data_IF_628527070809
#
_entry.id   IF_628527070809
#
_cell.length_a   1.000
_cell.length_b   1.000
_cell.length_c   1.000
_cell.angle_alpha   90.00
_cell.angle_beta   90.00
_cell.angle_gamma   90.00
#
_symmetry.space_group_name_H-M   'P 1'
#
loop_
_entity.id
_entity.type
_entity.pdbx_description
1 polymer ?
#
# COMPACT_ATOMS: atom_id res chain seq x y z
N UNK A 1 -12.50 19.13 26.87
CA UNK A 1 -13.22 20.08 25.82
C UNK A 1 -12.38 19.72 24.40
N UNK A 2 -13.32 18.89 24.03
CA UNK A 2 -13.61 18.87 22.60
C UNK A 2 -13.55 19.86 21.23
N UNK A 3 -12.43 20.18 21.26
CA UNK A 3 -12.66 21.44 19.85
C UNK A 3 -12.99 20.42 18.49
N UNK A 4 -14.42 20.33 17.94
CA UNK A 4 -14.08 20.26 16.96
C UNK A 4 -13.75 20.99 15.92
N UNK A 5 -12.37 20.16 15.33
CA UNK A 5 -11.87 21.13 14.29
C UNK A 5 -12.62 21.01 12.88
N UNK A 6 -13.46 21.82 12.74
CA UNK A 6 -14.45 21.91 11.26
C UNK A 6 -13.00 21.73 10.36
N UNK A 7 -13.24 20.95 9.17
CA UNK A 7 -12.15 20.74 8.34
C UNK A 7 -12.68 22.09 7.30
N UNK A 8 -11.36 22.80 7.11
CA UNK A 8 -11.11 24.15 5.94
C UNK A 8 -11.46 24.13 4.95
N UNK A 9 -12.70 24.71 4.67
CA UNK A 9 -13.82 24.85 3.39
C UNK A 9 -13.16 26.19 2.84
N UNK A 10 -12.45 25.89 1.88
CA UNK A 10 -11.92 27.04 1.29
C UNK A 10 -13.38 26.90 0.04
N UNK A 11 -13.88 28.59 0.25
CA UNK A 11 -15.13 28.44 -0.47
C UNK A 11 -14.66 28.73 -2.22
N UNK A 12 -15.76 27.50 -2.93
CA UNK A 12 -15.25 27.66 -4.15
C UNK A 12 -14.93 26.58 -4.94
N UNK A 13 -14.01 25.84 -4.34
CA UNK A 13 -12.93 24.62 -4.52
C UNK A 13 -14.06 23.28 -5.02
N UNK A 14 -14.05 22.52 -5.85
CA UNK A 14 -14.40 20.89 -6.00
C UNK A 14 -13.65 20.20 -5.53
N UNK A 15 -12.24 20.46 -5.18
CA UNK A 15 -11.06 19.54 -4.23
C UNK A 15 -11.53 19.24 -3.41
N UNK A 16 -11.95 18.08 -2.52
CA UNK A 16 -12.30 17.64 -1.52
C UNK A 16 -10.98 17.17 -0.37
N UNK A 17 -10.86 18.49 0.52
CA UNK A 17 -9.67 17.64 1.68
C UNK A 17 -10.18 17.39 2.72
N UNK A 18 -9.08 16.21 2.95
CA UNK A 18 -9.31 15.09 3.80
C UNK A 18 -8.38 15.25 4.98
N UNK A 19 -8.76 15.29 6.36
CA UNK A 19 -7.59 15.57 7.34
C UNK A 19 -7.09 13.61 7.59
N UNK A 20 -5.42 13.69 7.30
CA UNK A 20 -5.29 12.67 7.95
C UNK A 20 -5.17 12.11 9.33
N UNK A 21 -6.15 10.61 9.94
CA UNK A 21 -6.16 10.17 11.11
C UNK A 21 -4.45 10.07 11.47
N UNK A 22 -4.26 10.82 13.09
CA UNK A 22 -2.78 10.78 13.80
C UNK A 22 -2.79 9.36 13.70
N UNK A 23 -1.71 9.13 13.50
CA UNK A 23 -0.75 8.17 13.28
C UNK A 23 -0.14 7.63 14.68
N UNK A 24 -0.92 6.46 15.29
CA UNK A 24 -0.28 5.89 16.69
C UNK A 24 1.33 5.54 17.03
N UNK A 25 1.91 5.43 17.73
CA UNK A 25 3.33 5.41 18.10
C UNK A 25 3.70 4.06 17.57
N UNK A 26 2.55 3.16 17.77
CA UNK A 26 2.95 1.71 17.35
C UNK A 26 2.11 1.21 16.06
N UNK A 27 2.01 0.78 15.27
CA UNK A 27 1.18 0.15 14.17
C UNK A 27 1.18 -1.10 13.61
N UNK A 28 0.36 -1.54 14.05
CA UNK A 28 0.19 -3.31 13.18
C UNK A 28 0.80 -2.99 11.76
N UNK A 29 1.51 -4.03 11.15
CA UNK A 29 1.35 -4.13 9.90
C UNK A 29 1.68 -5.68 9.50
N UNK A 30 1.45 -5.96 7.99
CA UNK A 30 1.36 -6.94 7.25
C UNK A 30 2.59 -7.18 6.51
N UNK A 31 3.29 -8.22 6.92
CA UNK A 31 4.85 -8.14 6.19
C UNK A 31 4.47 -9.14 5.18
N UNK A 32 4.89 -8.28 3.77
CA UNK A 32 4.83 -9.46 2.80
C UNK A 32 5.99 -9.52 1.82
N UNK A 33 6.12 -10.75 1.58
CA UNK A 33 7.67 -10.68 0.11
C UNK A 33 7.26 -11.26 -0.74
N UNK A 34 7.67 -10.40 -1.60
CA UNK A 34 7.62 -10.54 -3.35
C UNK A 34 8.96 -10.85 -4.38
N UNK A 35 8.63 -11.87 -4.47
CA UNK A 35 9.52 -12.24 -5.99
C UNK A 35 9.54 -12.02 -7.00
N UNK A 36 10.77 -11.01 -8.07
CA UNK A 36 10.11 -10.58 -9.46
C UNK A 36 11.30 -11.17 -9.81
N UNK A 37 11.57 -12.04 -10.99
CA UNK A 37 12.32 -11.57 -11.73
C UNK A 37 14.04 -12.32 -10.94
N UNK A 38 13.67 -13.15 -10.32
CA UNK A 38 14.92 -13.62 -8.81
C UNK A 38 15.33 -12.40 -8.11
N UNK A 39 14.75 -11.45 -8.05
CA UNK A 39 14.86 -10.47 -6.92
C UNK A 39 13.58 -10.50 -5.98
N UNK A 40 14.34 -10.62 -4.65
CA UNK A 40 13.63 -10.87 -3.27
C UNK A 40 12.89 -9.39 -3.11
N UNK A 41 11.66 -8.86 -2.52
CA UNK A 41 11.04 -7.91 -2.10
C UNK A 41 10.29 -8.10 -0.62
N UNK A 42 11.07 -6.70 -0.43
CA UNK A 42 9.92 -7.23 0.95
C UNK A 42 9.38 -5.75 1.41
N UNK A 43 7.88 -5.81 1.87
CA UNK A 43 6.88 -4.90 1.88
C UNK A 43 6.09 -4.64 2.93
N UNK A 44 6.11 -3.73 4.01
CA UNK A 44 5.67 -3.17 4.99
C UNK A 44 4.02 -3.11 4.82
N UNK A 45 3.30 -3.26 5.11
CA UNK A 45 2.01 -2.51 4.77
C UNK A 45 1.61 -2.10 6.49
N UNK A 46 1.68 -1.27 6.78
CA UNK A 46 1.11 -0.22 8.34
C UNK A 46 -0.48 -0.59 8.20
N UNK A 47 -1.15 -0.96 8.66
CA UNK A 47 -2.72 -0.71 9.10
C UNK A 47 -3.26 -0.19 10.56
N UNK A 48 -4.27 0.58 9.62
CA UNK A 48 -5.16 1.31 11.09
C UNK A 48 -6.36 0.80 11.01
N UNK A 49 -7.27 0.81 11.71
CA UNK A 49 -8.72 0.21 11.98
C UNK A 49 -8.90 -0.57 10.34
N UNK A 50 -8.15 -1.19 10.24
CA UNK A 50 -8.25 -2.92 9.07
C UNK A 50 -8.25 -2.04 8.03
N UNK A 51 -7.53 -0.64 7.74
CA UNK A 51 -6.98 -0.11 6.33
C UNK A 51 -5.49 0.62 6.70
N UNK A 52 -4.96 0.17 5.01
CA UNK A 52 -3.89 0.72 4.86
C UNK A 52 -3.29 1.93 5.11
N UNK A 53 -2.59 1.82 6.06
CA UNK A 53 -1.95 3.20 6.38
C UNK A 53 -0.85 3.87 6.06
N UNK A 54 0.11 2.98 6.02
CA UNK A 54 1.32 3.47 5.54
C UNK A 54 1.96 2.08 5.09
N UNK A 55 3.22 2.87 3.71
CA UNK A 55 3.90 1.59 2.87
C UNK A 55 4.93 1.83 3.38
N UNK A 56 6.01 0.73 3.36
CA UNK A 56 7.66 0.99 3.31
C UNK A 56 8.32 -0.43 2.92
N UNK A 57 9.06 -0.18 2.62
CA UNK A 57 9.81 -1.35 2.04
C UNK A 57 11.36 -1.25 0.93
N UNK A 58 11.53 -2.16 0.12
CA UNK A 58 12.89 -2.61 -0.24
C UNK A 58 13.13 -3.93 -0.65
N UNK A 59 14.35 -3.99 -1.46
CA UNK A 59 15.03 -5.34 -1.50
C UNK A 59 15.47 -6.05 -0.62
N UNK A 60 15.12 -7.21 -0.03
CA UNK A 60 14.85 -8.24 1.15
C UNK A 60 16.71 -8.58 1.45
N UNK A 61 17.56 -8.39 0.23
CA UNK A 61 19.05 -8.77 0.92
C UNK A 61 18.95 -7.57 1.52
N UNK A 62 18.27 -6.75 1.95
CA UNK A 62 19.17 -5.47 3.20
C UNK A 62 18.32 -5.95 4.79
N UNK A 63 17.46 -6.87 4.51
CA UNK A 63 16.01 -7.11 5.87
C UNK A 63 15.64 -8.29 5.50
N UNK A 64 16.73 -9.19 6.48
CA UNK A 64 16.51 -10.84 6.90
C UNK A 64 14.78 -10.82 7.49
N UNK A 65 14.05 -10.68 6.89
CA UNK A 65 12.71 -11.32 7.76
C UNK A 65 12.23 -12.97 7.75
N UNK A 66 12.27 -14.02 8.42
CA UNK A 66 12.04 -14.85 8.24
C UNK A 66 10.64 -15.51 7.84
N UNK A 67 10.10 -16.24 6.69
CA UNK A 67 9.26 -16.07 5.99
C UNK A 67 8.20 -16.76 6.83
N UNK A 68 8.08 -17.30 7.66
CA UNK A 68 6.88 -17.40 9.06
C UNK A 68 6.30 -16.23 9.17
N UNK A 69 7.30 -15.19 9.63
CA UNK A 69 6.45 -13.70 10.04
C UNK A 69 5.43 -12.80 9.21
N UNK A 70 4.79 -12.90 9.02
CA UNK A 70 4.04 -12.66 8.10
C UNK A 70 2.97 -11.05 9.13
N UNK A 71 3.31 -10.89 10.29
CA UNK A 71 3.11 -9.64 10.52
C UNK A 71 3.99 -9.00 11.41
N UNK A 72 3.77 -7.74 12.02
CA UNK A 72 5.15 -7.13 12.77
C UNK A 72 4.17 -5.80 13.39
N UNK A 73 4.97 -5.26 14.19
CA UNK A 73 4.68 -3.85 14.61
C UNK A 73 5.78 -2.95 14.05
N UNK A 74 5.14 -1.82 13.33
CA UNK A 74 5.98 -0.48 13.21
C UNK A 74 5.97 0.84 14.24
N UNK A 75 7.22 0.47 14.93
CA UNK A 75 7.26 1.69 15.94
C UNK A 75 7.89 2.87 15.78
N UNK A 76 7.10 3.98 15.69
CA UNK A 76 7.79 5.61 15.39
C UNK A 76 8.17 5.89 16.61
N UNK A 77 9.81 6.53 16.37
CA UNK A 77 10.80 7.33 17.43
C UNK A 77 10.13 8.76 17.38
N UNK A 78 10.02 9.34 18.13
CA UNK A 78 9.98 11.38 18.30
C UNK A 78 11.19 11.51 17.70
N UNK A 79 10.47 12.70 16.84
CA UNK A 79 11.64 13.28 16.00
C UNK A 79 12.83 13.88 17.54
N UNK A 80 14.25 13.43 16.81
CA UNK A 80 15.21 14.25 17.17
C UNK A 80 16.27 15.00 16.29
N UNK A 81 15.48 14.74 14.95
CA UNK A 81 15.90 15.58 13.97
C UNK A 81 15.25 15.73 12.90
N UNK A 82 15.63 16.35 11.33
CA UNK A 82 14.59 16.52 10.43
C UNK A 82 13.96 15.27 10.00
N UNK A 83 14.34 14.12 10.20
CA UNK A 83 13.56 12.84 9.91
C UNK A 83 13.18 11.73 10.67
N UNK A 84 12.09 11.51 11.06
CA UNK A 84 11.29 10.43 12.27
C UNK A 84 11.91 9.17 11.94
N UNK A 85 12.73 8.34 13.08
CA UNK A 85 12.93 7.01 12.40
C UNK A 85 11.70 5.83 13.26
N UNK A 86 11.85 4.73 12.03
CA UNK A 86 11.14 3.49 12.20
C UNK A 86 11.89 2.06 12.71
N UNK A 87 11.06 1.54 13.69
CA UNK A 87 12.10 0.26 14.20
C UNK A 87 10.19 -0.75 13.38
N UNK A 88 11.02 -1.45 12.87
CA UNK A 88 10.36 -2.80 13.09
C UNK A 88 10.37 -4.06 14.02
N UNK A 89 9.47 -4.48 15.17
CA UNK A 89 9.27 -5.58 15.61
C UNK A 89 8.44 -6.50 14.89
N UNK A 90 9.20 -7.82 15.47
CA UNK A 90 8.17 -9.10 14.82
C UNK A 90 8.65 -10.03 15.98
N UNK A 91 8.01 -11.18 15.89
CA UNK A 91 8.01 -12.29 16.77
C UNK A 91 7.67 -12.55 17.99
N UNK A 92 6.99 -13.54 18.55
CA UNK A 92 6.38 -13.55 20.56
C UNK A 92 6.71 -14.32 20.81
N UNK A 93 6.59 -14.34 22.71
CA UNK A 93 6.88 -14.92 23.27
C UNK A 93 8.39 -15.42 23.31
N UNK A 94 8.78 -14.01 23.65
CA UNK A 94 10.38 -13.81 23.96
C UNK A 94 11.49 -14.27 22.96
N UNK A 95 10.92 -14.66 21.77
CA UNK A 95 11.55 -14.37 19.98
C UNK A 95 11.24 -13.23 19.83
N UNK A 96 11.26 -12.23 20.23
CA UNK A 96 11.26 -11.04 19.80
C UNK A 96 11.91 -10.10 19.02
N UNK A 97 11.93 -10.17 17.60
CA UNK A 97 13.03 -9.30 16.87
C UNK A 97 12.98 -8.00 16.68
N UNK A 98 13.95 -7.08 16.69
CA UNK A 98 13.80 -5.65 17.09
C UNK A 98 14.77 -5.22 15.91
N UNK A 99 14.24 -4.59 14.58
CA UNK A 99 15.02 -4.03 13.31
C UNK A 99 15.01 -2.58 13.46
N UNK A 100 16.23 -1.84 13.97
CA UNK A 100 16.01 -0.45 13.65
C UNK A 100 16.14 -0.02 12.57
N UNK A 101 15.41 1.62 12.89
CA UNK A 101 15.61 2.34 11.72
C UNK A 101 15.03 1.43 10.37
N UNK A 102 13.91 1.18 9.96
CA UNK A 102 13.39 0.05 8.90
C UNK A 102 13.94 0.57 7.74
N UNK A 103 13.57 1.81 7.69
CA UNK A 103 13.67 2.94 6.21
C UNK A 103 15.19 3.31 5.85
N UNK A 104 16.05 3.00 6.84
CA UNK A 104 17.15 3.59 6.49
C UNK A 104 17.95 2.10 6.31
N UNK A 105 17.64 1.31 6.95
CA UNK A 105 17.65 -0.49 6.47
C UNK A 105 17.94 -0.74 4.84
N UNK A 106 16.74 -0.44 4.25
CA UNK A 106 16.35 -0.62 3.03
C UNK A 106 17.61 0.24 1.64
N UNK A 107 18.18 1.15 2.71
CA UNK A 107 19.28 1.81 1.87
C UNK A 107 19.14 2.68 0.38
N UNK A 108 17.80 3.03 0.58
CA UNK A 108 17.28 3.79 -1.13
C UNK A 108 16.32 4.89 -0.65
N UNK A 109 16.71 6.12 -0.75
CA UNK A 109 16.34 7.19 -0.94
C UNK A 109 15.18 7.40 -1.57
N UNK A 110 15.19 6.96 -3.13
CA UNK A 110 14.00 6.95 -4.20
C UNK A 110 13.19 6.08 -3.43
N UNK A 111 13.15 4.57 -2.53
CA UNK A 111 11.87 4.12 -2.49
C UNK A 111 11.34 4.72 -0.85
N UNK A 112 11.93 5.47 -0.12
CA UNK A 112 11.42 5.91 0.85
C UNK A 112 10.79 6.83 0.50
N UNK A 113 11.15 7.96 -0.31
CA UNK A 113 10.42 9.13 -0.63
C UNK A 113 9.29 8.65 -1.52
N UNK A 114 9.41 7.52 -2.51
CA UNK A 114 8.43 7.17 -2.77
C UNK A 114 7.19 6.54 -2.34
N UNK A 115 7.44 5.87 -1.28
CA UNK A 115 6.40 5.02 -0.08
C UNK A 115 5.74 6.08 1.12
N UNK A 116 6.94 7.23 1.20
CA UNK A 116 6.04 8.58 1.69
C UNK A 116 5.24 8.76 1.10
N UNK A 117 5.15 9.25 -0.03
CA UNK A 117 4.43 10.11 -0.93
C UNK A 117 3.11 8.89 -1.04
N UNK A 118 2.91 8.13 -1.34
CA UNK A 118 2.17 6.71 -1.27
C UNK A 118 1.60 6.69 0.17
N UNK A 119 2.14 6.68 1.33
CA UNK A 119 1.56 6.76 2.54
C UNK A 119 0.32 7.61 2.96
N UNK A 120 0.86 8.90 2.56
CA UNK A 120 0.51 10.44 2.38
C UNK A 120 -1.02 10.30 1.56
N UNK A 121 -1.18 9.16 0.36
CA UNK A 121 -2.22 9.40 -0.28
C UNK A 121 -3.37 8.65 0.62
N UNK A 122 -2.68 7.50 0.95
CA UNK A 122 -3.52 6.55 2.16
C UNK A 122 -4.22 6.78 3.22
N UNK A 123 -3.40 8.04 4.10
CA UNK A 123 -3.56 8.73 4.42
C UNK A 123 -4.73 9.58 4.33
N UNK A 124 -4.92 10.27 3.40
CA UNK A 124 -5.97 11.03 3.39
C UNK A 124 -7.37 10.60 2.29
N UNK A 125 -7.10 9.17 2.21
CA UNK A 125 -8.53 8.70 2.45
C UNK A 125 -8.67 8.32 0.76
N UNK A 126 -7.53 8.22 0.13
CA UNK A 126 -7.47 7.60 -1.65
C UNK A 126 -7.54 6.43 -1.63
N UNK A 127 -8.78 5.98 -2.24
CA UNK A 127 -8.89 4.38 -2.13
C UNK A 127 -7.77 3.70 -3.20
N UNK A 128 -7.95 2.52 -2.48
CA UNK A 128 -6.71 1.63 -3.13
C UNK A 128 -6.45 1.28 -4.24
N UNK A 129 -7.60 0.80 -4.94
CA UNK A 129 -7.58 0.50 -6.20
C UNK A 129 -7.10 1.73 -7.20
N UNK A 130 -7.63 2.92 -6.61
CA UNK A 130 -6.99 4.21 -7.65
C UNK A 130 -5.46 3.81 -7.24
N UNK A 131 -4.99 3.96 -6.19
CA UNK A 131 -3.62 4.15 -6.35
C UNK A 131 -3.20 2.99 -6.99
N UNK A 132 -3.51 1.61 -6.73
CA UNK A 132 -2.76 0.25 -7.43
C UNK A 132 -2.99 0.59 -9.36
N UNK A 133 -4.44 1.23 -9.47
CA UNK A 133 -4.47 1.70 -11.16
C UNK A 133 -3.37 2.95 -11.46
N UNK A 134 -2.84 3.50 -10.80
CA UNK A 134 -1.74 4.17 -11.49
C UNK A 134 -0.31 3.90 -11.24
N UNK A 135 -0.43 3.17 -10.33
CA UNK A 135 1.01 2.41 -9.82
C UNK A 135 1.52 1.39 -11.52
N UNK A 136 0.21 0.74 -12.16
CA UNK A 136 -0.04 0.37 -12.98
C UNK A 136 -0.19 0.64 -14.76
N UNK A 137 -0.16 2.20 -14.75
CA UNK A 137 -0.77 2.79 -15.76
C UNK A 137 0.96 2.69 -16.62
N UNK A 138 2.27 2.71 -15.72
CA UNK A 138 3.58 2.75 -16.97
C UNK A 138 3.85 1.03 -17.27
N UNK A 139 3.22 1.01 -18.45
CA UNK A 139 2.91 -0.40 -19.43
C UNK A 139 5.01 -0.48 -19.41
N UNK A 140 5.49 0.22 -20.02
CA UNK A 140 6.72 0.28 -20.65
C UNK A 140 8.14 0.34 -19.12
N UNK A 141 7.84 1.01 -18.23
CA UNK A 141 8.42 0.88 -16.94
C UNK A 141 8.68 -0.58 -16.73
N UNK A 142 10.37 -0.59 -16.50
CA UNK A 142 10.83 -2.04 -15.93
C UNK A 142 9.93 -2.91 -15.09
N UNK A 143 9.93 -4.20 -15.43
CA UNK A 143 8.85 -5.06 -14.41
C UNK A 143 9.32 -5.10 -13.16
N UNK A 144 10.82 -4.72 -13.02
CA UNK A 144 11.54 -4.66 -11.67
C UNK A 144 11.36 -3.63 -10.73
N UNK A 145 10.23 -2.49 -11.90
CA UNK A 145 10.37 -1.10 -10.68
C UNK A 145 9.40 -1.42 -9.62
N UNK A 146 10.11 -0.54 -8.17
CA UNK A 146 9.60 -0.92 -7.04
C UNK A 146 8.17 -0.77 -6.90
N UNK A 147 7.31 0.09 -7.88
CA UNK A 147 6.33 0.54 -7.89
C UNK A 147 5.46 -0.70 -8.41
N UNK A 148 5.76 -1.80 -9.43
CA UNK A 148 4.69 -2.25 -9.50
C UNK A 148 4.66 -3.51 -8.74
N UNK A 149 6.12 -4.21 -7.58
CA UNK A 149 6.08 -4.84 -6.59
C UNK A 149 4.64 -4.22 -5.61
N UNK A 150 5.06 -3.38 -5.09
CA UNK A 150 3.88 -2.25 -4.40
C UNK A 150 2.85 -2.34 -4.74
N UNK A 151 2.51 -2.25 -6.25
CA UNK A 151 0.94 -2.56 -6.34
C UNK A 151 0.22 -3.85 -6.16
N UNK A 152 1.11 -4.80 -6.88
CA UNK A 152 0.71 -6.09 -6.82
C UNK A 152 0.58 -6.72 -4.82
N UNK A 153 1.73 -5.77 -3.91
CA UNK A 153 1.03 -6.17 -2.75
C UNK A 153 -0.47 -5.26 -2.26
N UNK A 154 -0.89 -4.18 -3.03
CA UNK A 154 -1.78 -3.33 -2.27
C UNK A 154 -3.07 -3.57 -2.93
N UNK A 155 -2.99 -4.25 -3.91
CA UNK A 155 -3.73 -5.44 -4.58
C UNK A 155 -4.55 -5.95 -3.61
N UNK A 156 -3.74 -6.29 -2.87
CA UNK A 156 -4.52 -7.47 -1.68
C UNK A 156 -5.29 -6.82 -0.45
N UNK A 157 -5.38 -5.67 -0.80
CA UNK A 157 -5.72 -5.07 0.46
C UNK A 157 -7.21 -4.00 -1.17
N UNK A 158 -7.85 -4.23 -1.70
CA UNK A 158 -8.75 -4.59 -3.24
C UNK A 158 -10.30 -4.95 -2.00
N UNK A 159 -11.14 -4.61 -1.73
CA UNK A 159 -12.10 -5.21 -1.15
C UNK A 159 -13.00 -5.92 -2.54
N UNK A 160 -13.27 -7.02 -2.55
CA UNK A 160 -14.49 -7.62 -3.85
C UNK A 160 -15.59 -7.16 -4.08
N UNK A 161 -15.71 -6.97 -4.97
CA UNK A 161 -16.90 -6.26 -5.66
C UNK A 161 -16.58 -4.36 -5.63
N UNK A 162 -15.14 -4.03 -5.45
CA UNK A 162 -15.12 -2.70 -5.90
C UNK A 162 -14.99 -2.19 -7.10
N UNK A 163 -15.57 -1.56 -7.55
CA UNK A 163 -15.21 -1.29 -9.11
C UNK A 163 -14.27 -0.61 -9.57
N UNK A 164 -13.66 -1.01 -10.56
CA UNK A 164 -12.34 -0.33 -10.98
C UNK A 164 -12.67 0.65 -11.41
N UNK A 165 -11.52 1.89 -11.47
CA UNK A 165 -11.70 2.94 -11.99
C UNK A 165 -11.85 3.10 -13.95
N UNK A 166 -11.43 4.14 -13.95
CA UNK A 166 -11.42 4.74 -15.40
C UNK A 166 -10.42 3.81 -16.25
N UNK A 167 -11.36 2.63 -16.81
CA UNK A 167 -10.40 1.72 -17.79
C UNK A 167 -11.17 0.75 -18.43
N UNK A 168 -10.88 0.64 -19.93
CA UNK A 168 -11.36 -0.43 -20.67
C UNK A 168 -11.14 -1.60 -20.15
N UNK A 169 -11.93 -2.38 -19.85
CA UNK A 169 -11.90 -3.74 -19.74
C UNK A 169 -12.44 -4.31 -20.83
N UNK A 170 -11.46 -5.05 -21.32
CA UNK A 170 -11.43 -5.82 -22.74
C UNK A 170 -11.82 -7.05 -22.15
N UNK A 171 -12.80 -7.89 -22.16
CA UNK A 171 -13.53 -9.21 -22.07
C UNK A 171 -14.39 -9.97 -23.70
N UNK A 172 -14.06 -11.04 -23.31
CA UNK A 172 -15.26 -12.29 -24.16
C UNK A 172 -16.04 -12.01 -24.51
N UNK A 173 -16.57 -11.14 -23.47
CA UNK A 173 -18.43 -10.18 -23.78
C UNK A 173 -18.47 -9.26 -25.36
N UNK A 174 -19.75 -9.23 -25.74
CA UNK A 174 -20.03 -8.32 -26.75
C UNK A 174 -19.88 -6.81 -26.20
N UNK A 175 -19.98 -6.31 -27.02
CA UNK A 175 -19.50 -4.74 -26.62
C UNK A 175 -21.23 -4.17 -26.17
N UNK A 176 -22.20 -4.72 -26.76
CA UNK A 176 -23.46 -4.14 -26.20
C UNK A 176 -23.80 -4.50 -24.87
N UNK A 177 -23.01 -5.60 -24.21
CA UNK A 177 -23.41 -6.35 -23.01
C UNK A 177 -23.52 -5.64 -21.97
N UNK A 178 -24.40 -5.50 -21.14
CA UNK A 178 -24.06 -4.78 -19.57
C UNK A 178 -22.70 -5.72 -18.80
N UNK A 179 -21.73 -5.55 -18.88
CA UNK A 179 -20.29 -5.70 -18.18
C UNK A 179 -20.49 -5.40 -16.73
N UNK A 180 -20.31 -6.56 -16.01
CA UNK A 180 -20.59 -6.37 -14.98
C UNK A 180 -18.69 -6.66 -14.39
N UNK A 181 -18.40 -5.54 -14.60
CA UNK A 181 -16.97 -5.66 -14.03
C UNK A 181 -16.33 -4.90 -12.31
N UNK A 182 -15.92 -5.85 -11.73
CA UNK A 182 -15.18 -5.56 -10.64
C UNK A 182 -14.23 -6.26 -9.82
N UNK A 183 -13.79 -6.06 -9.00
CA UNK A 183 -12.11 -6.55 -8.26
C UNK A 183 -12.68 -8.04 -7.19
N UNK A 184 -11.97 -8.74 -7.77
CA UNK A 184 -12.34 -10.39 -7.20
C UNK A 184 -10.82 -10.95 -7.05
N UNK A 185 -10.46 -11.16 -5.76
CA UNK A 185 -9.06 -11.22 -5.03
C UNK A 185 -7.91 -10.43 -5.64
N UNK A 186 -8.20 -9.25 -5.78
CA UNK A 186 -7.37 -8.06 -6.17
C UNK A 186 -6.65 -8.11 -7.88
N UNK A 187 -7.72 -8.85 -8.57
CA UNK A 187 -7.68 -8.70 -10.17
C UNK A 187 -9.38 -8.36 -10.52
N UNK A 188 -9.24 -7.64 -11.57
CA UNK A 188 -9.91 -7.12 -12.45
C UNK A 188 -10.96 -8.50 -12.94
N UNK A 189 -11.98 -8.72 -12.41
CA UNK A 189 -13.11 -9.50 -13.61
C UNK A 189 -14.16 -9.23 -13.88
N UNK A 190 -14.40 -9.51 -15.81
CA UNK A 190 -15.84 -9.66 -15.27
C UNK A 190 -16.74 -10.61 -14.91
N UNK A 191 -17.80 -10.11 -14.10
CA UNK A 191 -18.64 -11.65 -13.53
C UNK A 191 -19.71 -11.83 -14.66
N UNK A 192 -19.82 -11.38 -15.98
CA UNK A 192 -21.00 -12.16 -16.83
C UNK A 192 -19.98 -12.59 -17.75
N UNK A 193 -18.68 -13.29 -17.90
CA UNK A 193 -18.21 -14.42 -18.56
C UNK A 193 -16.85 -14.90 -17.86
N UNK A 194 -16.67 -13.90 -16.56
CA UNK A 194 -15.36 -14.82 -16.06
C UNK A 194 -14.06 -14.74 -16.15
N UNK A 195 -14.26 -13.49 -17.22
CA UNK A 195 -12.51 -13.15 -17.89
C UNK A 195 -12.31 -12.29 -16.62
N UNK A 196 -10.88 -12.62 -16.00
CA UNK A 196 -10.11 -11.88 -15.09
C UNK A 196 -8.57 -11.50 -15.57
N UNK A 197 -8.30 -10.73 -15.19
CA UNK A 197 -6.63 -9.71 -15.58
C UNK A 197 -6.31 -9.67 -14.20
N UNK A 198 -5.19 -9.83 -14.08
CA UNK A 198 -4.55 -10.39 -12.79
C UNK A 198 -3.26 -9.19 -12.87
N UNK A 199 -2.58 -7.95 -13.55
CA UNK A 199 -1.49 -7.56 -14.20
C UNK A 199 -0.34 -7.58 -13.25
#
# INVERSE_FOLDING_TARGET
>A
TDKDEKPCKRNGSKIVYNDAPKRPRELPCSVHTANIKGESWTILVGMMDGNPYEVIGGLSKYVEIPKKYTEGIIIKHPRKTMNSKYDLKFGENGDEVIIKDIVSVFDNPNYAGFTRTLSLTMRHGVPINFIVEQLQKDRDADLFSFAKVVSRVLKKYIEDGTKPGNGSFDCWCKADEDKEISYQEGCVTCLSCGFAKCG
#
